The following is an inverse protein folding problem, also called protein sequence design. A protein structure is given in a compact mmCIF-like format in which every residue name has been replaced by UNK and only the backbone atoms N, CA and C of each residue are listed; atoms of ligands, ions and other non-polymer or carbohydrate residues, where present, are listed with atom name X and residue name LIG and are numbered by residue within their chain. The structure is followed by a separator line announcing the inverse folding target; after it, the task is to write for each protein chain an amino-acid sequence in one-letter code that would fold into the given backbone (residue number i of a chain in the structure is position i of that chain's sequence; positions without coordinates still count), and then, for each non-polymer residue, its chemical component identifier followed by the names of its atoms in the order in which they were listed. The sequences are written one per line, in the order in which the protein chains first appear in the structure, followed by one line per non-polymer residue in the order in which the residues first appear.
data_IF_496414651798
#
_entry.id   IF_496414651798
#
_cell.length_a   1.000
_cell.length_b   1.000
_cell.length_c   1.000
_cell.angle_alpha   90.00
_cell.angle_beta   90.00
_cell.angle_gamma   90.00
#
_symmetry.space_group_name_H-M   'P 1'
#
loop_
_entity.id
_entity.type
_entity.pdbx_description
1 polymer ?
#
# COMPACT_ATOMS: atom_id res chain seq x y z
N UNK A 1 -4.41 -40.91 23.05
CA UNK A 1 -5.03 -39.78 23.15
C UNK A 1 -4.05 -38.90 22.38
N UNK A 2 -4.48 -38.11 21.49
CA UNK A 2 -3.94 -38.32 20.13
C UNK A 2 -2.63 -37.78 19.23
N UNK A 3 -2.52 -38.62 18.42
CA UNK A 3 -1.36 -37.90 17.35
C UNK A 3 -1.59 -36.62 16.76
N UNK A 4 -0.46 -35.85 16.73
CA UNK A 4 -0.52 -34.80 15.74
C UNK A 4 -0.19 -35.41 14.72
N UNK A 5 -1.08 -35.58 13.79
CA UNK A 5 -1.04 -35.02 12.16
C UNK A 5 -0.59 -33.92 11.92
N UNK A 6 0.98 -34.30 11.57
CA UNK A 6 1.32 -33.38 10.64
C UNK A 6 0.83 -32.95 9.09
N UNK A 7 -0.24 -32.13 9.08
CA UNK A 7 -0.94 -31.81 8.08
C UNK A 7 0.39 -31.35 6.76
N UNK A 8 0.80 -32.58 5.82
CA UNK A 8 1.78 -32.34 5.19
C UNK A 8 0.81 -31.17 3.47
N UNK A 9 0.93 -29.89 3.97
CA UNK A 9 0.47 -28.86 2.48
C UNK A 9 1.24 -29.41 1.61
N UNK A 10 0.74 -30.47 0.46
CA UNK A 10 0.85 -30.47 -0.83
C UNK A 10 -0.67 -30.46 -1.64
N UNK A 11 -0.31 -29.06 -1.88
CA UNK A 11 -1.17 -28.49 -2.64
C UNK A 11 -0.46 -27.94 -3.98
N UNK A 12 -0.36 -28.41 -5.26
CA UNK A 12 0.49 -27.78 -6.86
C UNK A 12 -0.53 -26.55 -6.53
N UNK A 13 -0.54 -25.63 -6.97
CA UNK A 13 -0.61 -24.36 -7.22
C UNK A 13 -2.10 -24.17 -8.31
N UNK A 14 -3.11 -24.74 -8.37
CA UNK A 14 -4.32 -24.49 -8.99
C UNK A 14 -5.24 -23.66 -8.58
N UNK A 15 -4.75 -22.59 -9.35
CA UNK A 15 -6.11 -21.75 -9.19
C UNK A 15 -7.59 -22.13 -9.08
N UNK A 16 -8.21 -21.51 -7.80
CA UNK A 16 -9.64 -22.12 -7.74
C UNK A 16 -10.19 -21.93 -8.91
N UNK A 17 -11.11 -22.97 -9.54
CA UNK A 17 -12.03 -22.62 -11.32
C UNK A 17 -13.73 -21.63 -10.94
N UNK A 18 -12.71 -19.88 -10.19
CA UNK A 18 -13.93 -18.89 -10.31
C UNK A 18 -14.05 -18.51 -11.62
N UNK A 19 -14.94 -18.89 -12.39
CA UNK A 19 -15.16 -18.01 -13.51
C UNK A 19 -15.46 -16.81 -13.62
N UNK A 20 -15.95 -16.32 -12.45
CA UNK A 20 -16.12 -14.29 -12.35
C UNK A 20 -15.89 -14.08 -10.96
N UNK A 21 -14.54 -13.98 -11.06
CA UNK A 21 -14.08 -13.28 -9.60
C UNK A 21 -14.42 -12.00 -9.59
N UNK A 22 -15.22 -11.34 -7.95
CA UNK A 22 -15.01 -10.23 -7.33
C UNK A 22 -13.93 -9.87 -6.52
N UNK A 23 -13.77 -8.79 -6.40
CA UNK A 23 -12.99 -8.25 -4.85
C UNK A 23 -13.92 -7.86 -4.12
N UNK A 24 -13.93 -8.55 -3.00
CA UNK A 24 -14.82 -8.21 -1.69
C UNK A 24 -14.29 -7.89 -0.47
N UNK A 25 -14.78 -7.09 0.46
CA UNK A 25 -14.33 -7.41 1.80
C UNK A 25 -14.89 -7.91 2.42
N UNK A 26 -13.93 -8.74 3.39
CA UNK A 26 -14.68 -9.97 4.27
C UNK A 26 -14.03 -9.38 5.41
N UNK A 27 -14.43 -8.82 6.35
CA UNK A 27 -14.22 -8.25 7.70
C UNK A 27 -12.95 -7.09 7.88
N UNK A 28 -11.48 -7.57 7.52
CA UNK A 28 -10.35 -6.62 7.79
C UNK A 28 -9.78 -7.16 6.64
N UNK A 29 -9.99 -7.74 5.52
CA UNK A 29 -9.25 -8.44 4.37
C UNK A 29 -9.98 -8.42 3.20
N UNK A 30 -9.62 -7.95 1.90
CA UNK A 30 -9.67 -8.36 0.76
C UNK A 30 -9.83 -9.67 0.32
N UNK A 31 -10.90 -10.39 -0.26
CA UNK A 31 -11.08 -11.69 -0.75
C UNK A 31 -11.76 -11.81 -2.12
N UNK A 32 -11.30 -12.49 -2.76
CA UNK A 32 -12.36 -13.30 -4.07
C UNK A 32 -13.75 -14.18 -3.34
N UNK A 33 -14.66 -13.53 -4.33
CA UNK A 33 -15.85 -14.05 -4.30
C UNK A 33 -16.88 -14.38 -5.63
N UNK A 34 -17.07 -15.64 -6.17
CA UNK A 34 -17.45 -15.39 -7.54
C UNK A 34 -19.04 -14.64 -7.44
N UNK A 35 -19.10 -14.08 -8.78
CA UNK A 35 -20.18 -13.19 -8.82
C UNK A 35 -21.85 -13.35 -8.24
N UNK A 36 -22.06 -14.58 -8.70
CA UNK A 36 -23.18 -15.07 -8.12
C UNK A 36 -23.19 -15.34 -6.47
N UNK A 37 -22.40 -15.95 -5.93
CA UNK A 37 -22.01 -16.18 -4.20
C UNK A 37 -21.97 -14.20 -3.72
N UNK A 38 -21.93 -12.94 -4.12
CA UNK A 38 -22.17 -11.96 -3.57
C UNK A 38 -24.23 -11.70 -3.14
N UNK A 39 -24.07 -11.44 -2.05
CA UNK A 39 -25.25 -11.35 -1.08
C UNK A 39 -25.04 -9.64 -1.09
N UNK A 40 -26.03 -9.08 -0.69
CA UNK A 40 -26.03 -7.53 -0.61
C UNK A 40 -25.52 -6.99 0.74
N UNK A 41 -25.03 -7.80 1.75
CA UNK A 41 -24.54 -7.07 2.47
C UNK A 41 -22.74 -7.40 2.22
N UNK A 42 -22.35 -7.84 0.99
CA UNK A 42 -21.40 -8.02 0.55
C UNK A 42 -20.60 -6.47 0.29
N UNK A 43 -19.42 -6.39 0.67
CA UNK A 43 -19.03 -4.78 0.10
C UNK A 43 -17.89 -5.30 -1.04
N UNK A 44 -18.64 -5.19 -2.19
CA UNK A 44 -18.10 -5.26 -3.72
C UNK A 44 -17.64 -4.56 -4.08
N UNK A 45 -15.86 -4.60 -4.43
CA UNK A 45 -15.19 -3.47 -5.02
C UNK A 45 -15.26 -3.34 -6.55
N UNK A 46 -15.88 -4.68 -6.61
CA UNK A 46 -16.09 -4.76 -8.65
C UNK A 46 -15.20 -6.44 -8.84
N UNK A 47 -15.48 -6.38 -10.26
CA UNK A 47 -14.72 -7.50 -10.94
C UNK A 47 -13.44 -7.42 -11.63
N UNK A 48 -12.83 -8.42 -11.30
CA UNK A 48 -11.60 -9.21 -11.53
C UNK A 48 -11.49 -9.15 -13.05
N UNK A 49 -10.36 -8.60 -13.83
CA UNK A 49 -10.37 -8.74 -15.17
C UNK A 49 -9.87 -10.19 -15.30
N UNK A 50 -10.36 -10.71 -16.25
CA UNK A 50 -9.81 -12.37 -16.33
C UNK A 50 -8.34 -12.71 -16.91
N UNK A 51 -7.81 -11.63 -17.37
CA UNK A 51 -6.69 -11.24 -18.30
C UNK A 51 -5.65 -11.58 -16.32
N UNK A 52 -6.09 -10.79 -15.59
CA UNK A 52 -5.69 -10.09 -14.00
C UNK A 52 -5.73 -11.81 -13.57
N UNK A 53 -7.01 -12.06 -13.77
CA UNK A 53 -7.27 -13.39 -12.62
C UNK A 53 -6.01 -14.31 -13.10
N UNK A 54 -6.40 -14.59 -14.47
CA UNK A 54 -4.87 -15.85 -14.30
C UNK A 54 -3.88 -15.89 -14.73
N UNK A 55 -3.38 -14.32 -14.00
CA UNK A 55 -2.03 -14.35 -13.77
C UNK A 55 -1.66 -14.36 -11.63
N UNK A 56 -3.16 -14.18 -11.10
CA UNK A 56 -3.26 -14.70 -9.61
C UNK A 56 -2.28 -15.81 -9.34
N UNK A 57 -1.58 -15.74 -8.50
CA UNK A 57 -1.58 -17.20 -8.08
C UNK A 57 -0.43 -17.66 -8.25
N UNK A 58 0.22 -16.92 -9.13
CA UNK A 58 1.15 -17.86 -9.86
C UNK A 58 2.76 -17.42 -9.06
N UNK A 59 3.44 -18.12 -8.44
CA UNK A 59 4.51 -17.91 -7.79
C UNK A 59 5.45 -18.32 -8.04
N UNK A 60 6.27 -17.15 -7.54
CA UNK A 60 8.00 -17.44 -8.45
C UNK A 60 8.82 -17.98 -7.51
N UNK A 61 9.55 -18.96 -8.28
CA UNK A 61 10.25 -20.36 -7.71
C UNK A 61 11.30 -19.25 -6.77
N UNK A 62 11.83 -20.03 -5.71
CA UNK A 62 12.77 -19.73 -4.88
C UNK A 62 14.19 -19.26 -5.91
N UNK A 63 14.64 -20.38 -6.61
CA UNK A 63 15.62 -20.44 -7.15
C UNK A 63 15.58 -19.37 -8.53
N UNK A 64 14.42 -18.38 -8.56
CA UNK A 64 14.66 -17.24 -9.40
C UNK A 64 14.58 -15.89 -8.80
N UNK A 65 15.53 -15.14 -9.41
CA UNK A 65 16.05 -13.94 -9.33
C UNK A 65 15.04 -12.70 -9.30
N UNK A 66 14.32 -12.71 -8.03
CA UNK A 66 13.52 -11.62 -7.61
C UNK A 66 13.70 -10.15 -8.84
N UNK A 67 12.77 -9.84 -9.30
CA UNK A 67 12.64 -8.52 -9.58
C UNK A 67 11.95 -7.92 -8.51
N UNK A 68 12.24 -6.53 -7.87
CA UNK A 68 11.88 -5.67 -7.07
C UNK A 68 10.74 -4.97 -7.41
N UNK A 69 10.72 -4.38 -8.81
CA UNK A 69 9.91 -3.56 -9.65
C UNK A 69 8.74 -4.29 -10.15
N UNK A 70 9.07 -5.91 -10.56
CA UNK A 70 7.44 -6.79 -11.27
C UNK A 70 7.25 -7.45 -10.30
N UNK A 71 7.91 -8.05 -9.11
CA UNK A 71 7.36 -9.48 -8.71
C UNK A 71 6.67 -8.43 -7.30
N UNK A 72 5.56 -9.33 -6.83
CA UNK A 72 4.40 -8.69 -5.34
C UNK A 72 4.86 -9.50 -4.24
N UNK A 73 5.22 -9.11 -2.74
CA UNK A 73 5.26 -9.63 -1.68
C UNK A 73 4.04 -10.34 -1.57
N UNK A 74 3.40 -11.33 -0.79
CA UNK A 74 2.30 -11.08 0.01
C UNK A 74 2.83 -11.17 1.38
N UNK A 75 2.34 -10.27 2.29
CA UNK A 75 3.08 -10.06 3.56
C UNK A 75 2.31 -11.17 4.11
N UNK A 76 1.20 -11.99 4.34
CA UNK A 76 0.38 -13.39 5.12
C UNK A 76 1.01 -14.23 4.70
N UNK A 77 1.72 -14.95 3.23
CA UNK A 77 2.17 -16.16 3.03
C UNK A 77 3.20 -16.18 3.07
N UNK A 78 4.39 -14.80 3.41
CA UNK A 78 5.16 -14.62 2.87
C UNK A 78 5.97 -15.51 1.64
N UNK A 79 5.46 -14.97 0.87
CA UNK A 79 6.04 -15.90 -1.12
C UNK A 79 5.75 -14.67 -1.63
N UNK A 80 6.81 -14.72 -3.14
CA UNK A 80 6.32 -13.90 -3.91
C UNK A 80 5.54 -14.16 -5.21
N UNK A 81 5.03 -13.22 -5.49
CA UNK A 81 3.88 -13.59 -7.04
C UNK A 81 4.34 -12.39 -8.03
N UNK A 82 4.36 -13.20 -9.22
CA UNK A 82 4.16 -12.25 -10.73
C UNK A 82 3.36 -11.16 -10.59
N UNK A 83 2.31 -11.31 -10.03
CA UNK A 83 1.12 -10.05 -9.90
C UNK A 83 0.64 -10.18 -8.55
N UNK A 84 -0.27 -11.23 -7.98
CA UNK A 84 -0.80 -10.44 -6.49
C UNK A 84 -1.03 -12.18 -5.71
N UNK A 85 -1.42 -12.34 -4.68
CA UNK A 85 -1.54 -13.85 -4.10
C UNK A 85 -3.65 -13.94 -4.31
N UNK A 86 -3.65 -15.28 -4.33
CA UNK A 86 -5.37 -15.12 -4.87
C UNK A 86 -6.00 -15.66 -3.45
N UNK A 87 -5.33 -15.95 -2.66
CA UNK A 87 -5.62 -16.06 -0.57
C UNK A 87 -5.53 -14.81 -0.45
N UNK A 88 -4.87 -13.90 -0.52
CA UNK A 88 -4.87 -12.36 -0.18
C UNK A 88 -4.45 -11.21 -1.35
N UNK A 89 -5.64 -11.14 -2.06
CA UNK A 89 -5.63 -10.28 -3.19
C UNK A 89 -5.32 -8.68 -3.02
N UNK A 90 -4.59 -8.19 -4.20
CA UNK A 90 -4.32 -6.79 -3.72
C UNK A 90 -5.46 -6.19 -4.78
N UNK A 91 -5.69 -5.15 -4.58
CA UNK A 91 -6.98 -4.33 -4.78
C UNK A 91 -6.37 -3.03 -5.22
N UNK A 92 -6.05 -2.43 -6.78
CA UNK A 92 -5.17 -1.76 -6.99
C UNK A 92 -6.97 -0.07 -7.14
N UNK A 93 -6.26 0.73 -6.50
CA UNK A 93 -7.48 2.09 -6.11
C UNK A 93 -6.63 2.80 -6.71
N UNK A 94 -7.06 2.98 -8.33
CA UNK A 94 -6.64 4.52 -9.16
C UNK A 94 -6.59 5.89 -8.94
N UNK A 95 -5.42 6.26 -8.79
CA UNK A 95 -5.45 7.99 -8.94
C UNK A 95 -6.73 8.65 -9.63
N UNK A 96 -7.37 9.42 -8.90
CA UNK A 96 -8.34 10.22 -9.17
C UNK A 96 -8.61 11.85 -8.99
N UNK A 97 -8.94 12.28 -9.79
CA UNK A 97 -8.81 13.93 -9.72
C UNK A 97 -10.85 14.30 -9.42
N UNK A 98 -10.82 14.40 -8.31
CA UNK A 98 -12.83 15.42 -7.87
C UNK A 98 -12.78 16.58 -7.84
N UNK A 99 -12.82 16.96 -9.09
CA UNK A 99 -12.60 18.49 -9.55
C UNK A 99 -13.99 19.12 -8.97
N UNK A 100 -15.01 18.32 -7.92
CA UNK A 100 -16.03 18.97 -6.91
C UNK A 100 -14.86 19.80 -5.79
N UNK A 101 -14.25 18.84 -5.25
CA UNK A 101 -13.54 19.22 -4.17
C UNK A 101 -12.36 20.44 -4.67
N UNK A 102 -12.87 21.76 -3.20
CA UNK A 102 -12.12 22.47 -3.63
C UNK A 102 -10.92 22.41 -3.08
N UNK A 103 -9.64 23.41 -3.44
CA UNK A 103 -8.64 23.71 -2.58
C UNK A 103 -7.29 22.87 -3.18
N UNK A 104 -6.33 22.56 -2.73
CA UNK A 104 -5.19 22.04 -3.37
C UNK A 104 -4.99 20.85 -4.36
N UNK A 105 -4.26 20.44 -4.65
CA UNK A 105 -3.91 18.87 -5.98
C UNK A 105 -4.33 17.83 -4.84
N UNK A 106 -3.45 18.12 -3.79
CA UNK A 106 -3.50 16.86 -2.94
C UNK A 106 -4.68 16.43 -2.19
N UNK A 107 -5.55 17.42 -2.11
CA UNK A 107 -6.82 17.22 -1.62
C UNK A 107 -7.95 16.58 -2.77
N UNK A 108 -7.92 17.22 -3.70
CA UNK A 108 -8.35 16.83 -5.01
C UNK A 108 -8.58 15.56 -5.93
N UNK A 109 -6.95 15.04 -5.40
CA UNK A 109 -6.36 13.71 -5.70
C UNK A 109 -6.97 12.47 -4.56
N UNK A 110 -7.17 12.73 -3.20
CA UNK A 110 -7.97 12.01 -1.90
C UNK A 110 -9.19 11.38 -2.21
N UNK A 111 -8.93 10.12 -2.21
CA UNK A 111 -10.00 9.05 -1.99
C UNK A 111 -11.01 8.95 -1.09
N UNK A 112 -11.97 10.48 -1.06
CA UNK A 112 -12.83 10.85 -0.24
C UNK A 112 -14.04 9.58 0.55
N UNK A 113 -13.81 8.89 -0.53
CA UNK A 113 -15.08 7.32 -0.07
C UNK A 113 -14.19 6.46 0.85
N UNK A 114 -13.03 6.54 1.44
CA UNK A 114 -11.74 6.03 2.55
C UNK A 114 -11.90 6.83 3.25
N UNK A 115 -10.79 7.96 2.77
CA UNK A 115 -10.40 9.33 3.70
C UNK A 115 -10.63 10.94 3.82
N UNK A 116 -10.32 11.16 4.79
CA UNK A 116 -10.50 12.82 4.68
C UNK A 116 -8.82 13.39 5.87
N UNK A 117 -8.60 14.32 5.12
CA UNK A 117 -7.44 15.51 5.48
C UNK A 117 -8.28 15.89 7.21
N UNK A 118 -6.68 15.62 8.19
CA UNK A 118 -7.52 16.24 9.51
C UNK A 118 -6.27 17.16 9.91
N UNK A 119 -6.47 18.36 10.90
CA UNK A 119 -5.73 19.02 11.16
C UNK A 119 -4.89 18.41 12.61
N UNK A 120 -5.14 17.29 12.67
CA UNK A 120 -4.47 16.34 13.94
C UNK A 120 -4.17 15.42 14.03
N UNK A 121 -3.35 15.41 12.42
CA UNK A 121 -2.31 14.15 12.20
C UNK A 121 -0.95 14.06 13.15
N UNK A 122 -0.19 12.82 12.99
CA UNK A 122 0.87 13.39 13.59
C UNK A 122 1.95 13.91 13.92
N UNK A 123 1.83 15.00 12.73
CA UNK A 123 2.97 15.86 12.37
C UNK A 123 2.41 17.19 11.86
N UNK A 124 1.06 17.53 12.20
CA UNK A 124 0.83 18.29 12.09
C UNK A 124 -0.70 18.12 11.08
N UNK A 125 -0.92 18.44 9.67
CA UNK A 125 -1.56 17.97 8.52
C UNK A 125 -1.49 16.50 8.42
N UNK A 126 -2.65 15.74 8.43
CA UNK A 126 -2.53 14.20 7.98
C UNK A 126 -3.63 13.97 7.40
N UNK A 127 -3.95 12.12 7.00
CA UNK A 127 -4.76 11.79 6.21
C UNK A 127 -5.20 10.75 7.52
N UNK A 128 -6.80 10.60 7.83
CA UNK A 128 -7.27 9.53 8.35
C UNK A 128 -8.44 9.20 7.86
N UNK A 129 -8.95 7.49 8.34
CA UNK A 129 -9.91 6.66 7.44
C UNK A 129 -11.25 7.27 8.62
N UNK A 130 -12.08 7.34 7.17
CA UNK A 130 -13.38 8.02 7.90
C UNK A 130 -14.35 6.69 7.66
N UNK A 131 -13.88 5.38 7.44
CA UNK A 131 -14.22 3.66 7.82
C UNK A 131 -13.35 3.08 8.09
N UNK A 132 -13.41 2.02 8.32
CA UNK A 132 -12.59 0.63 8.65
C UNK A 132 -12.15 0.68 7.30
N UNK A 133 -10.61 0.41 7.17
CA UNK A 133 -9.95 0.12 5.86
C UNK A 133 -9.20 -1.55 6.28
N UNK A 134 -9.41 -2.45 5.13
CA UNK A 134 -8.88 -3.57 4.69
C UNK A 134 -7.62 -3.90 4.62
N UNK A 135 -6.41 -4.66 4.69
CA UNK A 135 -6.25 -5.18 4.47
C UNK A 135 -5.85 -5.61 2.95
N UNK A 136 -4.96 -5.24 2.03
CA UNK A 136 -4.76 -5.30 0.28
C UNK A 136 -4.96 -4.72 -0.24
N UNK A 137 -5.16 -2.94 -0.03
CA UNK A 137 -5.61 -1.71 -0.41
C UNK A 137 -4.34 -1.40 -1.19
N UNK A 138 -4.18 -1.10 -2.28
CA UNK A 138 -2.90 -0.72 -2.93
C UNK A 138 -3.24 1.15 -3.40
N UNK A 139 -2.91 1.95 -3.23
CA UNK A 139 -2.75 3.26 -3.19
C UNK A 139 -1.35 3.99 -4.03
N UNK A 140 -2.09 4.62 -4.97
CA UNK A 140 -0.84 5.41 -6.07
C UNK A 140 -1.06 5.34 -7.36
N UNK A 141 0.27 6.02 -8.14
CA UNK A 141 1.48 6.03 -8.14
C UNK A 141 1.23 7.29 -6.98
N UNK A 142 2.49 7.27 -6.51
CA UNK A 142 3.25 8.53 -6.11
C UNK A 142 3.33 9.53 -6.51
N UNK A 143 2.67 10.85 -6.60
CA UNK A 143 3.05 11.53 -7.65
C UNK A 143 4.32 12.58 -7.21
N UNK A 144 5.33 13.20 -8.19
CA UNK A 144 6.34 14.11 -7.96
C UNK A 144 7.07 14.42 -9.12
N UNK A 145 7.98 15.36 -9.08
CA UNK A 145 8.56 15.63 -9.86
C UNK A 145 10.07 14.63 -9.93
N UNK A 146 9.89 14.09 -11.16
CA UNK A 146 11.17 13.11 -11.04
C UNK A 146 12.83 13.26 -11.32
N UNK A 147 13.58 13.37 -10.34
CA UNK A 147 15.22 13.75 -10.55
C UNK A 147 16.07 12.79 -10.66
N UNK A 148 17.25 13.08 -10.61
CA UNK A 148 18.22 12.06 -9.96
C UNK A 148 18.15 12.49 -8.72
N UNK A 149 18.29 11.56 -7.81
CA UNK A 149 18.66 11.22 -6.31
C UNK A 149 19.39 12.25 -5.85
N UNK A 150 20.43 12.30 -6.84
CA UNK A 150 21.46 13.40 -6.39
C UNK A 150 21.18 14.67 -6.47
N UNK A 151 20.48 15.26 -7.41
CA UNK A 151 19.46 16.39 -7.52
C UNK A 151 18.72 16.36 -6.77
N UNK A 152 17.85 15.97 -5.89
CA UNK A 152 16.75 16.27 -4.94
C UNK A 152 16.83 16.66 -4.14
N UNK A 153 15.95 18.12 -4.17
CA UNK A 153 15.94 19.05 -3.07
C UNK A 153 15.52 18.62 -2.09
N UNK A 154 14.00 17.75 -1.87
CA UNK A 154 13.48 17.41 -0.90
C UNK A 154 13.07 15.93 -0.90
N UNK A 155 14.32 15.59 0.24
CA UNK A 155 14.39 14.27 0.18
C UNK A 155 13.59 13.62 1.94
N UNK A 156 12.92 14.52 2.05
CA UNK A 156 12.20 14.11 2.94
C UNK A 156 10.13 13.93 2.00
N UNK A 157 10.59 14.84 1.51
CA UNK A 157 8.79 14.58 0.57
C UNK A 157 9.17 13.47 -0.85
N UNK A 158 10.11 12.69 -0.79
CA UNK A 158 10.87 11.80 -1.86
C UNK A 158 10.80 10.26 -1.47
N UNK A 159 10.38 9.62 -2.47
CA UNK A 159 10.62 8.10 -2.44
C UNK A 159 11.86 7.80 -3.96
N UNK A 160 13.04 7.34 -3.59
CA UNK A 160 14.17 6.94 -4.31
C UNK A 160 12.99 5.70 -4.94
N UNK A 161 13.15 5.81 -6.12
CA UNK A 161 12.78 4.62 -7.58
C UNK A 161 14.00 4.28 -8.55
N UNK A 162 13.85 2.43 -8.74
CA UNK A 162 14.49 2.47 -10.10
C UNK A 162 14.05 2.20 -11.03
N UNK A 163 14.18 2.79 -12.11
CA UNK A 163 13.72 3.05 -13.72
C UNK A 163 14.95 2.06 -14.62
N UNK A 164 14.77 1.23 -15.37
CA UNK A 164 15.87 0.92 -16.25
C UNK A 164 17.50 1.12 -16.03
N UNK A 165 17.74 0.95 -14.54
CA UNK A 165 18.90 0.53 -14.13
C UNK A 165 18.90 2.03 -13.62
N UNK A 166 18.28 3.38 -13.81
CA UNK A 166 18.52 4.64 -13.29
C UNK A 166 17.84 4.69 -11.62
N UNK A 167 18.79 5.35 -10.92
CA UNK A 167 18.26 5.36 -9.33
C UNK A 167 17.46 7.32 -9.76
N UNK A 168 16.19 7.29 -9.80
CA UNK A 168 15.75 8.42 -9.28
C UNK A 168 14.56 8.88 -8.36
N UNK A 169 14.85 10.30 -8.03
CA UNK A 169 13.55 10.49 -6.58
C UNK A 169 12.55 11.58 -7.28
N UNK A 170 11.34 11.05 -6.52
CA UNK A 170 10.12 10.98 -7.18
C UNK A 170 9.76 12.55 -5.97
N UNK A 171 9.75 13.72 -6.01
CA UNK A 171 9.75 14.62 -5.20
C UNK A 171 8.24 15.38 -5.56
N UNK A 172 8.00 15.27 -4.15
CA UNK A 172 6.24 15.31 -3.69
C UNK A 172 5.88 16.91 -3.39
N UNK A 173 6.80 17.69 -3.20
CA UNK A 173 7.13 18.69 -2.19
C UNK A 173 6.06 19.57 -2.85
N UNK A 174 6.38 20.12 -4.04
CA UNK A 174 5.35 21.06 -4.92
C UNK A 174 4.03 20.05 -5.73
N UNK A 175 4.24 19.27 -6.33
CA UNK A 175 3.72 18.41 -7.37
C UNK A 175 3.11 16.93 -6.80
N UNK A 176 3.02 17.22 -5.42
CA UNK A 176 2.15 15.80 -4.91
C UNK A 176 0.84 15.76 -4.50
N UNK A 177 0.58 14.35 -5.03
CA UNK A 177 -0.97 14.06 -4.65
C UNK A 177 -1.06 14.14 -3.16
N UNK A 178 -2.58 13.28 -3.03
CA UNK A 178 -2.56 13.16 -1.66
C UNK A 178 -1.59 12.30 -0.67
N UNK A 179 -0.77 11.59 -1.23
CA UNK A 179 0.32 10.54 -0.63
C UNK A 179 1.45 11.13 0.07
N UNK A 180 1.35 12.39 -0.05
CA UNK A 180 2.50 13.13 0.17
C UNK A 180 1.62 14.09 1.31
N UNK A 181 0.63 13.79 1.67
CA UNK A 181 -0.02 14.16 3.28
C UNK A 181 -0.25 13.21 4.01
N UNK A 182 0.75 11.74 3.54
CA UNK A 182 0.29 10.97 4.96
C UNK A 182 1.58 10.56 5.60
N UNK A 183 1.84 10.76 7.17
CA UNK A 183 3.02 11.07 8.19
C UNK A 183 3.71 9.98 8.11
N UNK A 184 4.60 10.26 8.96
CA UNK A 184 5.71 8.92 9.23
C UNK A 184 5.18 8.50 10.30
N UNK A 185 5.10 7.50 11.11
CA UNK A 185 4.88 7.16 12.60
C UNK A 185 6.14 7.38 13.41
N UNK A 186 6.76 7.65 14.61
CA UNK A 186 7.75 7.45 15.67
C UNK A 186 8.51 5.99 15.24
N UNK A 187 7.88 5.09 15.63
CA UNK A 187 8.28 3.65 14.99
C UNK A 187 8.21 3.01 14.18
N UNK A 188 8.61 2.28 13.26
CA UNK A 188 8.61 1.48 12.47
C UNK A 188 7.49 0.65 11.88
N UNK A 189 7.16 0.14 14.03
CA UNK A 189 6.01 -0.90 13.63
C UNK A 189 4.38 -0.06 13.87
N UNK A 190 4.45 0.82 13.98
CA UNK A 190 3.10 1.63 13.74
C UNK A 190 2.71 2.32 12.51
N UNK A 191 3.54 1.95 11.49
CA UNK A 191 3.32 2.28 10.50
C UNK A 191 1.85 0.79 9.87
N UNK A 192 0.61 1.68 9.39
CA UNK A 192 -0.28 0.78 8.85
C UNK A 192 -0.38 0.50 7.25
N UNK A 193 0.58 0.93 6.63
CA UNK A 193 0.88 0.83 5.30
C UNK A 193 2.40 0.97 5.13
N UNK A 194 3.01 0.36 4.10
CA UNK A 194 3.77 0.00 3.29
C UNK A 194 4.16 0.71 1.82
N UNK A 195 5.23 1.59 1.60
CA UNK A 195 5.52 1.58 0.37
C UNK A 195 6.27 1.02 -0.08
N UNK A 196 5.78 0.72 -1.59
CA UNK A 196 6.92 -0.54 -2.52
C UNK A 196 6.92 0.10 -4.12
N UNK A 197 7.82 -0.44 -4.80
CA UNK A 197 8.01 -0.08 -5.82
C UNK A 197 7.16 -1.22 -6.92
N UNK A 198 6.18 -0.44 -7.82
CA UNK A 198 5.76 -1.37 -9.32
C UNK A 198 5.95 -0.34 -10.63
N UNK A 199 6.55 -1.34 -11.28
CA UNK A 199 7.07 -1.03 -12.55
C UNK A 199 7.39 0.45 -12.75
N UNK A 200 8.49 0.99 -12.19
CA UNK A 200 9.12 2.26 -12.24
C UNK A 200 7.85 3.65 -11.52
N UNK A 201 7.49 3.07 -10.43
CA UNK A 201 6.36 3.77 -9.94
C UNK A 201 6.30 3.34 -8.25
N UNK A 202 5.90 4.46 -7.54
CA UNK A 202 6.20 3.95 -5.68
C UNK A 202 4.49 4.14 -5.78
N UNK A 203 4.20 2.94 -4.60
CA UNK A 203 2.82 2.79 -4.09
C UNK A 203 2.60 2.32 -2.79
N UNK A 204 1.86 2.94 -1.74
CA UNK A 204 1.29 2.07 -0.52
C UNK A 204 0.31 1.27 -0.44
N UNK A 205 0.46 -0.13 0.13
CA UNK A 205 -0.34 -0.94 0.72
C UNK A 205 -0.82 -1.06 1.91
N UNK A 206 -1.72 -1.12 2.16
CA UNK A 206 -2.36 -1.14 3.74
C UNK A 206 -2.18 -2.66 3.60
N UNK A 207 -0.84 -3.08 4.91
CA UNK A 207 -0.39 -3.89 5.35
C UNK A 207 -0.75 -4.12 6.76
N UNK A 208 -1.74 -3.62 7.21
CA UNK A 208 -2.83 -3.51 8.59
C UNK A 208 -4.03 -2.90 8.35
N UNK A 209 -4.86 -3.60 9.11
CA UNK A 209 -6.28 -2.93 9.05
C UNK A 209 -6.11 -2.04 9.78
N UNK A 210 -7.00 -0.33 8.90
CA UNK A 210 -6.77 0.77 9.61
C UNK A 210 -8.66 0.86 10.34
N UNK A 211 -8.50 1.10 11.24
CA UNK A 211 -10.07 1.49 11.81
C UNK A 211 -10.76 3.06 11.50
N UNK A 212 -11.72 2.89 11.37
CA UNK A 212 -12.29 4.39 11.85
C UNK A 212 -12.12 5.58 12.34
N UNK A 213 -11.07 6.69 12.00
CA UNK A 213 -10.82 7.46 12.82
C UNK A 213 -9.76 7.61 13.14
N UNK A 214 -8.93 6.11 12.96
CA UNK A 214 -6.96 6.12 12.74
C UNK A 214 -6.73 7.15 12.01
N UNK A 215 -5.37 7.55 12.06
CA UNK A 215 -4.30 8.04 10.98
C UNK A 215 -3.70 6.73 9.98
N UNK A 216 -3.31 7.38 8.55
CA UNK A 216 -2.66 6.41 8.09
C UNK A 216 -0.82 6.96 8.17
N UNK A 217 -0.30 6.21 7.96
CA UNK A 217 0.86 6.52 8.94
C UNK A 217 2.24 5.21 7.78
N UNK A 218 2.79 5.75 7.21
CA UNK A 218 3.71 5.08 6.46
C UNK A 218 5.48 5.54 6.88
N UNK A 219 6.37 4.19 6.78
CA UNK A 219 7.87 4.27 7.19
C UNK A 219 8.45 4.59 6.25
N UNK A 220 9.08 6.12 5.88
CA UNK A 220 10.25 6.62 5.06
C UNK A 220 11.22 6.19 4.90
N UNK A 221 11.54 4.58 5.76
CA UNK A 221 12.95 3.95 5.47
C UNK A 221 13.73 4.23 6.38
N UNK A 222 14.77 3.71 6.69
CA UNK A 222 15.49 3.74 8.18
C UNK A 222 16.37 4.74 8.24
N UNK A 223 16.59 5.25 6.92
CA UNK A 223 17.42 6.58 7.26
C UNK A 223 16.89 7.53 7.64
N UNK A 224 15.41 7.96 7.04
CA UNK A 224 14.45 8.82 7.58
C UNK A 224 14.46 8.81 9.18
N UNK A 225 14.24 7.25 9.72
CA UNK A 225 14.49 6.87 11.10
C UNK A 225 15.22 7.34 12.22
N UNK A 226 16.46 7.35 11.48
CA UNK A 226 17.35 7.63 11.92
C UNK A 226 17.87 9.04 12.05
N UNK A 227 17.43 9.96 11.43
CA UNK A 227 16.91 11.66 11.22
C UNK A 227 15.99 11.68 12.60
N UNK A 228 15.11 11.33 12.73
CA UNK A 228 13.70 11.45 13.49
C UNK A 228 14.53 11.55 14.75
N UNK A 229 15.27 10.52 14.68
CA UNK A 229 15.45 9.78 16.36
C UNK A 229 16.43 10.97 16.56
N UNK A 230 17.35 11.34 15.57
CA UNK A 230 18.19 12.45 15.98
C UNK A 230 17.88 13.76 16.33
N UNK A 231 16.48 14.12 15.54
CA UNK A 231 15.74 15.52 16.02
C UNK A 231 15.30 14.88 17.39
N UNK A 232 14.38 14.06 17.87
CA UNK A 232 14.11 13.81 19.24
C UNK A 232 15.43 14.10 20.23
N UNK A 233 16.01 13.26 20.38
CA UNK A 233 17.44 13.44 21.13
C UNK A 233 17.84 15.22 20.97
N UNK A 234 17.92 15.85 20.57
CA UNK A 234 17.78 17.42 20.06
C UNK A 234 16.68 17.90 20.93
N UNK A 235 15.53 18.21 20.56
CA UNK A 235 14.44 18.29 21.52
C UNK A 235 14.50 17.93 22.76
N UNK A 236 14.64 16.88 23.08
CA UNK A 236 14.99 16.51 24.51
C UNK A 236 15.91 17.93 25.69
N UNK A 237 16.92 17.57 24.46
CA UNK A 237 18.39 18.82 25.23
C UNK A 237 17.64 20.06 25.28
N UNK A 238 16.79 20.61 24.66
CA UNK A 238 16.73 21.84 24.33
C UNK A 238 15.55 22.35 25.09
N UNK A 239 14.93 21.06 25.67
CA UNK A 239 13.82 21.40 26.98
C UNK A 239 14.64 20.93 28.48
N UNK A 240 15.63 21.41 28.25
CA UNK A 240 16.23 20.57 29.67
C UNK A 240 16.86 22.19 30.46
#
# INVERSE_FOLDING_TARGET
MPAFTKKTIKKTDVVPKIRAPHYVIIGDQIQLKESKKIVRSDEDLGAVPSAVYKEMGKMKSRNLKVNRDSDIGCPQCNKIFYTSCLEHPLFWVPNKVDRRVKGPYTHKTLPTQFFRVSDEGHKGQGVRAIRDIPTGLVFGPYEGIKTKVEDCKNPDYSWDIEVNGLKLAVDAKEKGNWLSLVNSPDYKRDGNIAPFQHKGEMYYLVKKPVKKGEELLVWYGDAFGRRLARWRKQAEKEQQ
#
